data_IF_615456247929
#
_entry.id   IF_615456247929
#
_cell.length_a   1.000
_cell.length_b   1.000
_cell.length_c   1.000
_cell.angle_alpha   90.00
_cell.angle_beta   90.00
_cell.angle_gamma   90.00
#
_symmetry.space_group_name_H-M   'P 1'
#
loop_
_entity.id
_entity.type
_entity.pdbx_description
1 polymer ?
#
# COMPACT_ATOMS: atom_id res chain seq x y z
N UNK A 1 -0.08 -19.57 -20.89
CA UNK A 1 0.06 -19.24 -19.35
C UNK A 1 -1.94 -19.50 -19.01
N UNK A 2 -2.34 -20.59 -18.15
CA UNK A 2 -3.60 -20.98 -18.14
C UNK A 2 -4.11 -20.03 -16.93
N UNK A 3 -4.11 -18.60 -16.78
CA UNK A 3 -4.86 -17.82 -15.87
C UNK A 3 -5.86 -18.28 -14.55
N UNK A 4 -6.54 -19.71 -14.83
CA UNK A 4 -7.40 -20.03 -14.16
C UNK A 4 -7.13 -20.71 -12.92
N UNK A 5 -5.67 -21.12 -13.04
CA UNK A 5 -5.41 -22.05 -11.89
C UNK A 5 -4.31 -21.31 -10.93
N UNK A 6 -4.18 -19.85 -11.25
CA UNK A 6 -3.65 -18.98 -10.02
C UNK A 6 -3.92 -18.20 -9.53
N UNK A 7 -5.55 -18.36 -9.62
CA UNK A 7 -6.31 -17.18 -8.82
C UNK A 7 -7.67 -18.08 -7.89
N UNK A 8 -6.53 -18.78 -7.08
CA UNK A 8 -7.38 -19.16 -5.16
C UNK A 8 -8.74 -18.60 -5.67
N UNK A 9 -9.60 -18.64 -5.41
CA UNK A 9 -11.29 -17.95 -5.67
C UNK A 9 -11.06 -18.10 -3.88
N UNK A 10 -10.66 -18.37 -2.66
CA UNK A 10 -10.05 -18.35 -1.06
C UNK A 10 -9.49 -17.35 -0.82
N UNK A 11 -8.26 -16.96 -1.59
CA UNK A 11 -7.80 -15.73 -1.44
C UNK A 11 -7.90 -14.41 -2.21
N UNK A 12 -9.08 -14.65 -2.89
CA UNK A 12 -9.60 -12.99 -3.52
C UNK A 12 -9.96 -12.06 -2.71
N UNK A 13 -11.03 -12.35 -1.78
CA UNK A 13 -10.88 -11.30 -0.76
C UNK A 13 -9.87 -10.81 0.17
N UNK A 14 -8.98 -10.87 0.71
CA UNK A 14 -7.62 -10.96 1.25
C UNK A 14 -7.03 -9.73 -0.11
N UNK A 15 -7.17 -10.43 -1.57
CA UNK A 15 -6.25 -9.57 -2.33
C UNK A 15 -6.67 -8.13 -2.39
N UNK A 16 -8.36 -8.39 -2.39
CA UNK A 16 -9.37 -6.95 -2.39
C UNK A 16 -8.68 -6.10 -1.20
N UNK A 17 -8.94 -6.72 0.17
CA UNK A 17 -8.51 -6.06 1.08
C UNK A 17 -7.28 -5.12 1.09
N UNK A 18 -6.29 -6.06 0.70
CA UNK A 18 -5.13 -5.10 0.41
C UNK A 18 -4.72 -4.16 -0.53
N UNK A 19 -5.88 -4.48 -1.73
CA UNK A 19 -5.74 -3.85 -2.48
C UNK A 19 -6.63 -2.14 -1.90
N UNK A 20 -7.28 -2.79 -1.38
CA UNK A 20 -8.13 -1.06 -0.69
C UNK A 20 -7.54 -0.42 -0.13
N UNK A 21 -6.82 -1.26 1.20
CA UNK A 21 -5.82 -0.98 2.28
C UNK A 21 -4.61 0.16 1.47
N UNK A 22 -4.09 -0.19 0.02
CA UNK A 22 -2.84 0.38 -0.27
C UNK A 22 -3.86 1.74 -1.28
N UNK A 23 -4.52 1.46 -1.53
CA UNK A 23 -5.68 2.77 -2.75
C UNK A 23 -5.25 3.89 -0.95
N UNK A 24 -6.22 3.21 0.06
CA UNK A 24 -6.58 4.13 1.27
C UNK A 24 -5.17 5.25 1.55
N UNK A 25 -3.82 4.24 1.90
CA UNK A 25 -2.48 4.52 1.90
C UNK A 25 -2.31 5.80 0.79
N UNK A 26 -2.39 5.58 -0.35
CA UNK A 26 -1.97 6.51 -1.66
C UNK A 26 -2.52 7.68 -1.42
N UNK A 27 -4.02 7.56 -1.41
CA UNK A 27 -5.04 8.86 -1.29
C UNK A 27 -4.22 9.67 0.28
N UNK A 28 -4.01 9.08 0.73
CA UNK A 28 -3.66 9.63 2.28
C UNK A 28 -2.41 10.41 1.96
N UNK A 29 -1.29 9.74 1.38
CA UNK A 29 -0.20 9.98 1.28
C UNK A 29 0.05 11.23 -0.23
N UNK A 30 -1.29 11.08 -0.78
CA UNK A 30 -0.87 11.94 -1.64
C UNK A 30 -1.72 13.57 -1.23
N UNK A 31 -2.79 13.63 -0.50
CA UNK A 31 -3.07 14.45 0.54
C UNK A 31 -1.96 14.69 1.24
N UNK A 32 -1.29 14.43 2.00
CA UNK A 32 -0.16 14.79 2.53
C UNK A 32 0.96 15.36 1.79
N UNK A 33 1.41 14.74 0.97
CA UNK A 33 1.94 15.23 -0.07
C UNK A 33 2.08 16.83 -0.21
N UNK A 34 0.69 17.30 -0.84
CA UNK A 34 0.12 18.20 -1.54
C UNK A 34 -0.06 19.28 0.10
N UNK A 35 -0.55 18.80 1.25
CA UNK A 35 0.16 19.54 2.54
C UNK A 35 1.33 20.31 2.61
N UNK A 36 2.29 19.10 2.54
CA UNK A 36 3.83 19.70 2.42
C UNK A 36 4.27 20.20 1.37
N UNK A 37 3.87 20.61 0.58
CA UNK A 37 4.33 21.38 -0.64
C UNK A 37 5.15 21.97 -0.76
N UNK A 38 4.31 23.12 -0.10
CA UNK A 38 5.42 24.54 0.37
C UNK A 38 6.17 24.42 1.56
N UNK A 39 6.20 23.59 2.34
CA UNK A 39 6.91 23.45 3.54
C UNK A 39 7.78 23.18 3.54
N UNK A 40 7.93 21.70 3.27
CA UNK A 40 9.05 20.61 3.66
C UNK A 40 8.83 19.76 1.58
N UNK A 41 9.32 20.67 1.10
CA UNK A 41 9.01 19.17 -0.58
C UNK A 41 9.88 17.92 -0.56
N UNK A 42 11.02 17.90 0.42
CA UNK A 42 11.80 16.65 0.54
C UNK A 42 10.22 15.61 1.64
N UNK A 43 9.89 16.31 2.07
CA UNK A 43 9.05 15.18 3.17
C UNK A 43 7.44 15.29 2.40
N UNK A 44 7.26 16.15 1.04
CA UNK A 44 6.36 16.07 0.09
C UNK A 44 6.84 14.87 -0.77
N UNK A 45 7.39 14.96 -1.02
CA UNK A 45 8.40 13.78 -2.22
C UNK A 45 8.54 12.37 -1.71
N UNK A 46 8.88 11.92 -0.38
CA UNK A 46 8.72 11.11 0.81
C UNK A 46 7.54 10.62 1.26
N UNK A 47 6.14 11.47 1.02
CA UNK A 47 4.73 10.78 1.08
C UNK A 47 4.32 10.74 -0.10
N UNK A 48 5.22 11.19 -1.21
CA UNK A 48 4.40 10.41 -2.46
C UNK A 48 4.92 8.99 -3.05
N UNK A 49 6.34 8.47 -2.60
CA UNK A 49 7.17 7.70 -2.55
C UNK A 49 6.45 6.54 -1.72
N UNK A 50 5.93 6.83 -0.85
CA UNK A 50 5.31 6.19 0.03
C UNK A 50 4.26 5.33 -0.17
N UNK A 51 3.06 6.31 -1.03
CA UNK A 51 1.39 5.97 -1.67
C UNK A 51 2.32 4.73 -2.83
N UNK A 52 2.94 5.18 -4.18
CA UNK A 52 3.46 4.81 -5.05
C UNK A 52 3.77 3.12 -4.44
N UNK A 53 4.85 3.42 -3.63
CA UNK A 53 5.19 1.71 -3.09
C UNK A 53 3.96 1.43 -2.77
N UNK A 54 2.91 1.60 -1.83
CA UNK A 54 1.83 1.22 -1.14
C UNK A 54 1.16 0.39 -2.56
N UNK A 55 0.93 1.40 -3.65
CA UNK A 55 0.33 0.77 -5.06
C UNK A 55 0.87 -0.74 -5.52
N UNK A 56 2.82 -0.57 -5.52
CA UNK A 56 3.25 -1.59 -5.94
C UNK A 56 2.96 -2.87 -5.08
N UNK A 57 2.98 -2.70 -3.81
CA UNK A 57 2.63 -3.67 -3.30
C UNK A 57 1.40 -4.41 -3.21
N UNK A 58 0.23 -3.47 -3.41
CA UNK A 58 -0.87 -4.44 -3.69
C UNK A 58 -0.79 -4.96 -5.21
N UNK A 59 -0.20 -4.33 -6.45
CA UNK A 59 -0.13 -4.94 -7.37
C UNK A 59 0.69 -6.73 -7.53
N UNK A 60 1.88 -6.02 -6.84
CA UNK A 60 2.77 -7.40 -6.20
C UNK A 60 2.22 -8.33 -5.36
N UNK A 61 0.99 -7.87 -4.58
CA UNK A 61 0.00 -8.69 -3.65
C UNK A 61 -1.10 -9.87 -4.97
N UNK A 62 -1.22 -9.30 -5.90
CA UNK A 62 -2.40 -9.84 -7.03
C UNK A 62 -1.72 -10.97 -7.37
N UNK A 63 -0.40 -11.08 -7.59
CA UNK A 63 0.24 -12.48 -8.06
C UNK A 63 0.37 -12.91 -7.25
N UNK A 64 0.52 -13.23 -6.04
CA UNK A 64 0.56 -14.17 -4.53
C UNK A 64 -0.26 -14.97 -4.57
N UNK A 65 -0.17 -16.38 -4.72
CA UNK A 65 -0.34 -17.41 -4.93
C UNK A 65 -0.63 -18.35 -3.29
N UNK A 66 0.12 -17.23 -2.27
CA UNK A 66 0.75 -17.80 -0.60
C UNK A 66 -0.31 -17.25 -0.11
N UNK A 67 -0.99 -17.26 1.05
CA UNK A 67 -1.90 -16.40 1.96
C UNK A 67 -0.70 -15.66 3.16
N UNK A 68 -0.12 -16.86 3.39
CA UNK A 68 1.52 -16.07 3.92
C UNK A 68 1.92 -15.09 3.84
N UNK A 69 2.29 -14.85 2.54
CA UNK A 69 2.82 -13.57 1.50
C UNK A 69 1.86 -12.69 1.49
N UNK A 70 0.56 -12.98 0.92
CA UNK A 70 -0.45 -12.05 1.49
C UNK A 70 -0.49 -11.40 2.42
N UNK A 71 -0.57 -11.94 3.76
CA UNK A 71 -0.36 -11.11 5.05
C UNK A 71 1.27 -10.63 5.26
N UNK A 72 2.18 -11.08 5.08
CA UNK A 72 3.44 -9.98 4.72
C UNK A 72 3.16 -9.20 3.58
N UNK A 73 2.83 -9.06 2.70
CA UNK A 73 2.29 -8.16 1.73
C UNK A 73 1.02 -6.77 2.83
N UNK A 74 0.51 -7.66 3.82
CA UNK A 74 -0.29 -6.52 4.00
C UNK A 74 0.18 -5.35 5.35
N UNK A 75 1.57 -6.08 5.78
CA UNK A 75 1.95 -5.40 6.82
C UNK A 75 3.44 -4.73 6.17
N UNK A 76 3.51 -4.92 5.20
CA UNK A 76 4.37 -4.03 4.48
C UNK A 76 3.83 -2.87 3.61
N UNK A 77 2.38 -2.75 3.69
CA UNK A 77 1.54 -1.93 3.25
C UNK A 77 1.22 -0.88 4.02
N UNK A 78 1.38 -1.08 5.19
CA UNK A 78 1.03 -0.54 6.61
C UNK A 78 1.75 0.00 7.28
N UNK A 79 2.94 -1.01 7.92
CA UNK A 79 3.95 -0.08 8.68
C UNK A 79 4.89 0.56 8.42
N UNK A 80 4.96 0.90 6.67
CA UNK A 80 5.63 2.59 6.53
C UNK A 80 4.36 3.60 6.68
N UNK A 81 3.38 3.32 6.13
CA UNK A 81 2.35 4.22 6.71
C UNK A 81 1.74 4.62 7.91
N UNK A 82 2.13 3.75 8.76
CA UNK A 82 1.77 4.39 10.29
C UNK A 82 3.43 5.03 10.92
N UNK A 83 4.41 4.53 10.33
CA UNK A 83 5.42 5.65 10.68
C UNK A 83 5.31 6.59 10.62
N UNK A 84 4.85 7.18 9.22
CA UNK A 84 4.54 8.58 7.93
C UNK A 84 4.07 8.97 9.01
N UNK A 85 2.75 8.48 9.70
CA UNK A 85 1.68 9.13 10.28
C UNK A 85 1.80 9.85 11.41
N UNK A 86 2.38 8.85 12.53
CA UNK A 86 2.95 8.44 13.79
C UNK A 86 3.37 9.27 14.20
N UNK A 87 4.81 10.64 13.41
CA UNK A 87 4.79 12.16 14.28
C UNK A 87 3.55 13.06 13.60
N UNK A 88 3.01 12.74 13.09
CA UNK A 88 1.32 13.39 12.58
C UNK A 88 0.36 14.13 13.73
N UNK A 89 0.60 13.03 14.65
CA UNK A 89 -0.27 12.84 16.02
C UNK A 89 -0.14 13.09 16.77
N UNK A 90 1.20 13.07 17.38
CA UNK A 90 1.88 13.41 18.46
C UNK A 90 2.49 14.53 18.58
#
# INVERSE_FOLDING_TARGET
MNWKNEFQPEHLGFRIAVSIVAVVVYFTALRLAFSYREDNFQLALTFLALGVTALQAAISNLKITSAWKIGASFVLILLPAIIAILPLIL
#
